data_IF_681823080537
#
_entry.id   IF_681823080537
#
_cell.length_a   1.000
_cell.length_b   1.000
_cell.length_c   1.000
_cell.angle_alpha   90.00
_cell.angle_beta   90.00
_cell.angle_gamma   90.00
#
_symmetry.space_group_name_H-M   'P 1'
#
loop_
_entity.id
_entity.type
_entity.pdbx_description
1 polymer ?
#
# COMPACT_ATOMS: atom_id res chain seq x y z
N UNK A 1 30.78 -26.59 -2.29
CA UNK A 1 29.11 -25.97 -2.65
C UNK A 1 27.72 -25.99 -2.34
N UNK A 2 27.28 -25.61 -1.05
CA UNK A 2 25.68 -25.76 -0.69
C UNK A 2 25.18 -24.73 -1.08
N UNK A 3 23.80 -25.18 -2.17
CA UNK A 3 22.89 -24.40 -2.78
C UNK A 3 22.25 -23.92 -1.99
N UNK A 4 21.25 -22.97 -1.66
CA UNK A 4 20.83 -22.39 -0.54
C UNK A 4 19.61 -23.38 -0.86
N UNK A 5 19.33 -24.28 0.36
CA UNK A 5 17.90 -24.94 0.83
C UNK A 5 16.55 -24.10 0.75
N UNK A 6 15.90 -23.62 0.16
CA UNK A 6 14.42 -22.51 -0.05
C UNK A 6 13.64 -23.41 1.08
N UNK A 7 13.34 -23.16 2.14
CA UNK A 7 12.43 -23.08 3.34
C UNK A 7 11.10 -22.83 3.69
N UNK A 8 10.18 -23.63 3.36
CA UNK A 8 8.93 -23.12 3.03
C UNK A 8 8.43 -22.77 4.56
N UNK A 9 7.94 -21.70 4.53
CA UNK A 9 7.26 -20.99 6.03
C UNK A 9 6.17 -20.37 5.92
N UNK A 10 5.04 -20.63 6.82
CA UNK A 10 3.51 -20.18 6.59
C UNK A 10 3.15 -19.01 7.96
N UNK A 11 2.87 -18.22 7.23
CA UNK A 11 2.68 -16.93 7.95
C UNK A 11 1.31 -16.28 8.10
N UNK A 12 0.36 -16.83 9.68
CA UNK A 12 -0.93 -16.27 9.74
C UNK A 12 -0.60 -15.68 10.95
N UNK A 13 -1.85 -15.73 11.82
CA UNK A 13 -1.81 -15.46 12.79
C UNK A 13 -1.94 -16.47 14.17
N UNK A 14 -1.81 -18.06 13.84
CA UNK A 14 -1.69 -18.78 14.85
C UNK A 14 0.03 -18.81 15.61
N UNK A 15 0.80 -17.66 14.61
CA UNK A 15 1.53 -17.32 15.71
C UNK A 15 2.35 -15.94 16.44
N UNK A 16 2.02 -16.54 17.35
CA UNK A 16 2.11 -15.13 18.61
C UNK A 16 3.08 -14.04 18.12
N UNK A 17 4.09 -14.37 18.03
CA UNK A 17 5.19 -13.10 17.65
C UNK A 17 5.00 -12.63 16.25
N UNK A 18 4.53 -13.29 15.34
CA UNK A 18 4.39 -13.25 13.74
C UNK A 18 2.64 -11.87 14.22
N UNK A 19 2.13 -12.15 14.58
CA UNK A 19 0.94 -11.55 15.08
C UNK A 19 1.58 -10.01 15.55
N UNK A 20 2.36 -9.88 16.87
CA UNK A 20 2.95 -9.06 17.30
C UNK A 20 3.70 -8.08 16.08
N UNK A 21 4.40 -8.93 15.75
CA UNK A 21 5.64 -8.03 14.24
C UNK A 21 4.99 -7.61 13.31
N UNK A 22 3.56 -8.28 12.46
CA UNK A 22 3.70 -8.09 11.51
C UNK A 22 3.03 -6.82 10.78
N UNK A 23 2.38 -5.81 12.04
CA UNK A 23 2.16 -4.76 11.82
C UNK A 23 2.30 -3.60 11.99
N UNK A 24 3.67 -3.86 12.53
CA UNK A 24 4.97 -3.04 13.53
C UNK A 24 6.00 -2.43 12.04
N UNK A 25 6.05 -1.27 12.49
CA UNK A 25 7.14 -0.48 11.46
C UNK A 25 8.43 -1.55 11.44
N UNK A 26 9.31 -1.52 10.55
CA UNK A 26 10.22 -2.50 10.71
C UNK A 26 11.66 -1.85 11.46
N UNK A 27 11.54 -0.49 11.45
CA UNK A 27 12.53 -0.06 12.80
C UNK A 27 12.15 -0.56 14.19
N UNK A 28 10.97 -0.36 14.67
CA UNK A 28 10.91 -1.31 15.96
C UNK A 28 10.96 -3.22 15.94
N UNK A 29 10.97 -2.89 14.87
CA UNK A 29 10.61 -4.76 14.80
C UNK A 29 12.51 -5.50 15.83
N UNK A 30 13.46 -4.92 15.74
CA UNK A 30 14.38 -5.44 16.74
C UNK A 30 14.23 -4.64 17.69
N UNK A 31 13.43 -4.12 18.49
CA UNK A 31 13.03 -3.91 20.03
C UNK A 31 12.03 -4.83 20.33
N UNK A 32 11.00 -5.34 19.90
CA UNK A 32 10.10 -5.99 19.69
C UNK A 32 10.59 -7.62 19.54
N UNK A 33 11.37 -8.20 18.96
CA UNK A 33 12.26 -9.27 19.11
C UNK A 33 12.97 -9.33 20.47
N UNK A 34 14.02 -8.60 20.20
CA UNK A 34 14.57 -8.27 21.63
C UNK A 34 13.95 -8.16 23.27
N UNK A 35 12.78 -7.60 22.93
CA UNK A 35 11.74 -7.57 24.71
C UNK A 35 11.81 -9.35 24.37
N UNK A 36 10.85 -9.73 23.49
CA UNK A 36 10.00 -11.55 23.69
C UNK A 36 11.25 -12.21 23.42
N UNK A 37 12.96 -11.87 23.20
CA UNK A 37 13.98 -12.79 23.76
C UNK A 37 14.04 -12.91 25.22
N UNK A 38 14.01 -11.45 25.76
CA UNK A 38 14.41 -11.24 27.28
C UNK A 38 13.02 -11.98 27.93
N UNK A 39 11.88 -12.15 27.49
CA UNK A 39 10.99 -12.71 28.07
C UNK A 39 10.69 -14.25 27.92
N UNK A 40 10.84 -14.73 26.67
CA UNK A 40 11.22 -16.38 27.01
C UNK A 40 12.64 -17.05 27.80
N UNK A 41 13.56 -15.53 28.05
CA UNK A 41 15.04 -15.90 28.61
C UNK A 41 14.70 -16.34 30.47
N UNK A 42 13.94 -15.30 31.27
CA UNK A 42 13.21 -14.93 32.42
C UNK A 42 11.84 -16.30 32.32
N UNK A 43 11.59 -16.51 31.86
CA UNK A 43 10.71 -17.80 31.86
C UNK A 43 11.50 -19.24 31.82
N UNK A 44 12.66 -19.19 31.41
CA UNK A 44 13.37 -20.27 31.12
C UNK A 44 14.44 -20.09 32.61
N UNK A 45 14.70 -19.17 33.25
CA UNK A 45 15.49 -18.86 34.35
C UNK A 45 14.62 -19.16 35.44
N UNK A 46 13.70 -18.88 35.38
CA UNK A 46 12.17 -18.98 36.71
C UNK A 46 12.06 -20.96 36.66
N UNK A 47 12.69 -21.52 35.26
CA UNK A 47 12.35 -23.23 34.95
C UNK A 47 13.53 -23.65 35.77
N UNK A 48 14.71 -23.28 36.11
CA UNK A 48 16.24 -23.72 36.49
C UNK A 48 15.86 -23.40 38.14
N UNK A 49 15.15 -22.21 38.38
CA UNK A 49 15.14 -21.90 39.63
C UNK A 49 14.39 -22.59 40.60
N UNK A 50 13.37 -23.42 39.67
CA UNK A 50 12.60 -24.01 40.40
C UNK A 50 12.73 -25.29 40.88
N UNK A 51 13.96 -25.79 40.36
CA UNK A 51 14.96 -27.19 40.90
C UNK A 51 14.89 -26.73 42.54
N UNK A 52 14.09 -27.44 43.33
CA UNK A 52 14.21 -27.07 44.47
C UNK A 52 12.83 -26.39 45.02
N UNK A 53 12.19 -26.36 44.72
CA UNK A 53 10.76 -25.38 45.01
C UNK A 53 9.49 -26.24 45.47
N UNK A 54 8.40 -25.94 46.19
CA UNK A 54 7.29 -26.29 46.70
C UNK A 54 6.29 -26.70 45.41
N UNK A 55 5.72 -27.70 45.80
CA UNK A 55 5.25 -28.73 44.93
C UNK A 55 3.88 -27.67 44.34
N UNK A 56 3.50 -26.74 44.97
CA UNK A 56 2.42 -25.74 44.70
C UNK A 56 2.66 -24.83 43.49
N UNK A 57 3.93 -24.21 43.80
CA UNK A 57 5.20 -23.93 42.58
C UNK A 57 4.99 -23.88 41.06
N UNK A 58 5.33 -25.48 41.58
CA UNK A 58 5.91 -26.57 40.20
C UNK A 58 4.71 -26.47 39.43
N UNK A 59 3.26 -26.79 40.09
CA UNK A 59 1.77 -26.58 39.13
C UNK A 59 1.45 -25.70 38.46
N UNK A 60 1.78 -24.37 38.92
CA UNK A 60 1.69 -23.23 38.53
C UNK A 60 2.67 -23.07 37.29
N UNK A 61 3.88 -23.38 37.57
CA UNK A 61 4.33 -22.90 36.77
C UNK A 61 4.45 -24.59 35.20
N UNK A 62 3.76 -25.66 35.77
CA UNK A 62 3.51 -26.72 34.65
C UNK A 62 2.29 -25.93 33.80
N UNK A 63 1.15 -25.51 34.82
CA UNK A 63 0.38 -25.02 33.96
C UNK A 63 0.47 -23.72 33.24
N UNK A 64 1.62 -22.67 33.16
CA UNK A 64 1.99 -21.75 32.33
C UNK A 64 2.92 -22.34 31.32
N UNK A 65 3.54 -23.63 31.22
CA UNK A 65 4.27 -24.52 30.65
C UNK A 65 3.17 -25.06 29.70
N UNK A 66 2.64 -25.40 29.59
CA UNK A 66 1.38 -26.30 29.03
C UNK A 66 0.67 -24.87 28.18
N UNK A 67 0.77 -24.12 28.82
CA UNK A 67 -0.02 -22.95 28.28
C UNK A 67 0.90 -22.23 26.55
N UNK A 68 2.22 -21.90 27.31
CA UNK A 68 3.16 -21.59 26.61
C UNK A 68 4.11 -22.80 25.53
N UNK A 69 4.14 -23.46 24.47
CA UNK A 69 4.78 -24.25 24.29
C UNK A 69 6.17 -23.42 23.72
N UNK A 70 7.11 -23.37 25.02
CA UNK A 70 8.55 -22.64 24.83
C UNK A 70 9.07 -23.10 23.83
N UNK A 71 9.65 -24.38 23.57
CA UNK A 71 10.34 -24.82 22.52
C UNK A 71 9.68 -24.46 20.94
N UNK A 72 8.77 -24.16 20.33
CA UNK A 72 7.94 -23.76 19.93
C UNK A 72 8.09 -22.46 19.73
N UNK A 73 7.96 -21.47 20.69
CA UNK A 73 8.17 -20.15 21.06
C UNK A 73 9.61 -19.79 20.17
N UNK A 74 10.92 -20.51 21.34
CA UNK A 74 12.10 -20.28 20.61
C UNK A 74 12.41 -20.60 19.29
N UNK A 75 11.71 -21.77 18.76
CA UNK A 75 12.02 -21.98 17.15
C UNK A 75 11.24 -20.60 16.26
N UNK A 76 10.34 -20.24 16.73
CA UNK A 76 9.51 -19.12 16.12
C UNK A 76 10.29 -17.72 16.23
N UNK A 77 10.92 -17.65 17.23
CA UNK A 77 11.89 -16.82 17.56
C UNK A 77 13.31 -16.66 16.91
N UNK A 78 13.71 -17.83 16.47
CA UNK A 78 14.76 -17.81 15.96
C UNK A 78 14.93 -17.60 14.50
N UNK A 79 13.47 -17.87 14.08
CA UNK A 79 13.12 -17.95 12.61
C UNK A 79 12.85 -16.40 12.49
N UNK A 80 11.81 -15.41 13.10
CA UNK A 80 12.03 -14.44 13.08
C UNK A 80 12.94 -12.89 13.21
N UNK A 81 14.07 -13.89 14.16
CA UNK A 81 15.26 -12.89 14.03
C UNK A 81 16.32 -13.07 12.76
N UNK A 82 16.40 -14.03 12.40
CA UNK A 82 16.82 -14.68 10.69
C UNK A 82 16.38 -13.94 9.83
N UNK A 83 15.02 -13.14 9.87
CA UNK A 83 14.01 -13.07 8.50
C UNK A 83 14.84 -11.52 8.75
N UNK A 84 14.65 -10.85 10.08
CA UNK A 84 14.43 -9.95 10.38
C UNK A 84 16.25 -9.45 10.15
N UNK A 85 16.81 -10.21 10.44
CA UNK A 85 18.73 -9.83 10.05
C UNK A 85 19.01 -10.07 8.64
N UNK A 86 18.07 -10.25 7.88
CA UNK A 86 18.50 -10.64 6.26
C UNK A 86 18.01 -9.21 5.63
N UNK A 87 16.34 -8.59 6.38
CA UNK A 87 16.16 -7.53 6.24
C UNK A 87 16.70 -6.65 6.23
N UNK A 88 17.55 -6.27 7.48
CA UNK A 88 17.97 -5.30 7.57
C UNK A 88 19.07 -5.14 6.95
N UNK A 89 20.14 -6.18 6.27
CA UNK A 89 21.16 -6.27 5.21
C UNK A 89 20.45 -5.13 4.31
N UNK A 90 19.09 -5.82 3.69
CA UNK A 90 18.74 -4.94 2.49
C UNK A 90 17.91 -3.35 2.92
N UNK A 91 17.60 -3.00 4.07
CA UNK A 91 17.13 -2.26 4.32
C UNK A 91 18.02 -1.00 4.65
N UNK A 92 19.83 -1.42 5.28
CA UNK A 92 20.76 -0.58 5.08
C UNK A 92 21.64 -0.85 3.85
N UNK A 93 21.04 -0.92 2.63
CA UNK A 93 21.86 -1.02 1.45
C UNK A 93 22.09 -0.29 0.76
N UNK A 94 22.80 1.04 0.50
CA UNK A 94 22.71 2.41 -0.05
C UNK A 94 21.75 2.62 -1.36
N UNK A 95 21.48 1.17 -2.43
CA UNK A 95 20.80 1.66 -3.41
C UNK A 95 19.13 1.58 -2.92
N UNK A 96 18.72 0.69 -1.65
CA UNK A 96 17.93 1.29 -0.97
C UNK A 96 17.28 1.99 -0.50
N UNK A 97 18.04 3.27 0.14
CA UNK A 97 18.14 3.97 1.38
C UNK A 97 17.83 5.27 -0.08
N UNK A 98 18.83 5.05 -1.42
CA UNK A 98 18.29 6.78 -2.14
C UNK A 98 17.18 6.58 -2.75
N UNK A 99 16.61 5.16 -3.19
CA UNK A 99 15.25 5.21 -3.78
C UNK A 99 14.72 5.43 -2.48
N UNK A 100 14.29 5.02 -1.65
CA UNK A 100 13.52 5.52 -0.40
C UNK A 100 13.53 7.15 -0.29
N UNK A 101 14.52 7.63 -0.29
CA UNK A 101 14.93 9.05 0.08
C UNK A 101 13.90 9.51 -1.45
N UNK A 102 13.99 8.98 -2.72
CA UNK A 102 13.42 9.80 -4.11
C UNK A 102 12.04 9.64 -4.01
N UNK A 103 11.31 8.47 -3.49
CA UNK A 103 10.10 8.07 -3.50
C UNK A 103 9.40 9.16 -2.32
N UNK A 104 10.40 9.09 -1.44
CA UNK A 104 9.47 10.21 0.06
C UNK A 104 9.78 11.43 -0.74
N UNK A 105 10.61 11.86 -0.87
CA UNK A 105 10.85 13.77 -1.63
C UNK A 105 9.63 14.02 -2.26
N UNK A 106 9.75 12.68 -3.57
CA UNK A 106 8.87 13.15 -4.30
C UNK A 106 7.42 13.19 -3.47
N UNK A 107 6.99 12.69 -2.72
CA UNK A 107 5.85 12.56 -2.31
C UNK A 107 5.57 13.76 -1.58
N UNK A 108 6.80 14.20 -0.85
CA UNK A 108 6.91 15.77 0.05
C UNK A 108 6.44 17.17 -0.79
N UNK A 109 7.19 16.77 -2.23
CA UNK A 109 7.42 17.89 -3.18
C UNK A 109 8.76 18.73 -2.83
N UNK A 110 9.72 18.08 -1.95
CA UNK A 110 10.80 18.38 -1.13
C UNK A 110 11.86 18.57 -2.44
N UNK A 111 11.85 17.11 -3.43
CA UNK A 111 12.93 16.90 -4.66
C UNK A 111 11.66 16.87 -6.04
N UNK A 112 12.89 17.96 -6.72
CA UNK A 112 12.78 18.45 -8.02
C UNK A 112 12.49 16.86 -8.91
N UNK A 113 11.23 16.97 -9.60
CA UNK A 113 11.04 15.68 -10.66
C UNK A 113 12.28 15.52 -11.30
N UNK A 114 12.92 16.68 -12.07
CA UNK A 114 14.24 16.55 -12.90
C UNK A 114 15.06 15.23 -11.96
N UNK A 115 15.67 15.45 -10.92
CA UNK A 115 15.99 14.85 -10.60
C UNK A 115 16.25 13.47 -9.84
N UNK A 116 14.58 13.01 -9.48
CA UNK A 116 14.29 12.03 -9.44
C UNK A 116 13.75 11.22 -10.58
N UNK A 117 14.25 11.81 -11.79
CA UNK A 117 13.77 11.13 -13.06
C UNK A 117 15.29 10.63 -13.54
N UNK A 118 16.16 11.70 -13.31
CA UNK A 118 18.24 11.78 -13.18
C UNK A 118 17.96 9.82 -12.36
N UNK A 119 17.65 10.23 -11.32
CA UNK A 119 17.93 8.71 -10.83
C UNK A 119 16.96 7.53 -11.48
N UNK A 120 15.98 7.86 -11.96
CA UNK A 120 14.94 6.78 -12.26
C UNK A 120 15.85 5.97 -13.65
N UNK A 121 16.45 6.92 -14.36
CA UNK A 121 17.68 6.73 -15.68
C UNK A 121 18.97 6.14 -15.10
N UNK A 122 19.18 6.41 -14.18
CA UNK A 122 20.45 5.90 -13.63
C UNK A 122 19.93 4.20 -13.02
N UNK A 123 19.03 4.23 -12.70
CA UNK A 123 18.52 2.52 -12.07
C UNK A 123 18.60 2.26 -13.19
N UNK A 124 17.88 2.58 -14.71
CA UNK A 124 18.01 1.67 -15.71
C UNK A 124 18.75 1.38 -16.34
N UNK A 125 20.27 2.55 -16.63
CA UNK A 125 21.07 2.31 -17.01
C UNK A 125 22.12 1.01 -16.44
N UNK A 126 21.93 0.87 -14.72
CA UNK A 126 22.34 0.17 -13.92
C UNK A 126 21.95 -1.43 -14.03
N UNK A 127 20.85 -1.51 -15.51
CA UNK A 127 19.96 -2.50 -14.99
C UNK A 127 19.07 -3.19 -14.35
N UNK A 128 18.49 -2.32 -13.45
CA UNK A 128 17.31 -3.08 -12.65
C UNK A 128 16.28 -3.54 -12.99
N UNK A 129 15.41 -4.40 -12.22
CA UNK A 129 14.57 -4.89 -13.11
C UNK A 129 13.56 -3.94 -13.60
N UNK A 130 12.75 -4.41 -14.68
CA UNK A 130 11.86 -3.91 -15.25
C UNK A 130 10.77 -3.08 -14.47
N UNK A 131 10.02 -4.30 -13.63
CA UNK A 131 9.14 -3.59 -12.46
C UNK A 131 9.39 -2.56 -11.91
N UNK A 132 10.51 -2.77 -11.32
CA UNK A 132 11.31 -1.69 -9.86
C UNK A 132 11.54 -0.38 -11.22
N UNK A 133 11.82 -0.51 -12.14
CA UNK A 133 11.95 1.37 -13.05
C UNK A 133 10.92 1.82 -13.01
N UNK A 134 9.77 0.82 -13.60
CA UNK A 134 8.60 0.99 -13.81
C UNK A 134 7.71 1.55 -12.68
N UNK A 135 7.95 1.01 -11.88
CA UNK A 135 7.32 2.02 -10.31
C UNK A 135 7.61 3.30 -10.41
N UNK A 136 8.68 3.43 -10.56
CA UNK A 136 9.78 5.11 -10.15
C UNK A 136 8.80 5.76 -11.08
N UNK A 137 8.84 5.45 -12.07
CA UNK A 137 7.89 6.01 -13.47
C UNK A 137 7.14 6.54 -13.39
N UNK A 138 5.66 5.76 -13.10
CA UNK A 138 4.40 5.68 -12.58
C UNK A 138 4.23 6.28 -11.55
N UNK A 139 5.49 6.24 -10.36
CA UNK A 139 5.04 7.34 -8.93
C UNK A 139 5.32 8.87 -9.30
N UNK A 140 6.10 8.87 -10.33
CA UNK A 140 6.12 10.40 -10.89
C UNK A 140 5.09 11.07 -11.95
N UNK A 141 4.76 10.16 -12.55
CA UNK A 141 3.21 10.12 -13.36
C UNK A 141 2.28 10.24 -12.39
N UNK A 142 1.85 9.83 -11.30
CA UNK A 142 0.76 9.85 -11.03
C UNK A 142 0.99 11.10 -10.17
N UNK A 143 2.30 11.71 -9.48
CA UNK A 143 1.95 12.76 -8.75
C UNK A 143 2.49 14.02 -9.24
N UNK A 144 2.64 13.94 -10.65
CA UNK A 144 2.86 15.30 -11.32
C UNK A 144 2.07 15.48 -12.34
N UNK A 145 1.19 14.25 -12.41
CA UNK A 145 0.03 14.43 -13.58
C UNK A 145 0.77 14.24 -14.88
N UNK A 146 1.64 13.14 -15.39
CA UNK A 146 2.72 12.71 -16.14
C UNK A 146 4.14 12.93 -15.77
N UNK A 147 5.15 12.65 -17.17
CA UNK A 147 6.20 12.70 -16.81
C UNK A 147 6.66 13.76 -18.32
N UNK A 148 7.45 14.46 -18.13
CA UNK A 148 7.99 15.46 -19.07
C UNK A 148 8.56 14.54 -19.91
N UNK A 149 10.17 14.04 -20.01
CA UNK A 149 10.65 12.92 -20.80
C UNK A 149 10.24 11.90 -21.04
N UNK A 150 9.20 11.58 -21.20
CA UNK A 150 8.53 10.38 -21.48
C UNK A 150 8.74 9.98 -22.85
N UNK A 151 9.44 10.50 -24.08
CA UNK A 151 9.53 9.75 -24.93
C UNK A 151 10.90 9.20 -25.11
N UNK A 152 11.86 10.63 -24.78
CA UNK A 152 13.07 9.69 -24.42
C UNK A 152 13.46 8.72 -22.97
N UNK A 153 12.35 8.48 -22.12
CA UNK A 153 12.63 7.36 -21.20
C UNK A 153 12.32 6.23 -22.30
N UNK A 154 11.19 5.87 -22.71
CA UNK A 154 10.27 5.09 -23.50
C UNK A 154 11.58 4.36 -24.77
N UNK A 155 12.68 5.61 -25.14
CA UNK A 155 13.21 4.89 -26.20
C UNK A 155 14.12 4.07 -25.33
N UNK A 156 14.85 4.82 -24.12
CA UNK A 156 15.97 4.23 -23.03
C UNK A 156 15.37 3.02 -22.51
N UNK A 157 14.41 2.60 -21.96
CA UNK A 157 13.30 1.76 -22.05
C UNK A 157 13.77 0.34 -22.70
N UNK A 158 13.57 0.89 -24.56
CA UNK A 158 13.62 -0.40 -25.33
C UNK A 158 14.73 -0.48 -25.42
N UNK A 159 15.38 0.32 -25.16
CA UNK A 159 17.26 -0.16 -25.21
C UNK A 159 17.94 -0.77 -24.54
N UNK A 160 17.75 -1.08 -23.52
CA UNK A 160 18.11 -1.73 -21.71
C UNK A 160 16.83 -2.70 -22.14
N UNK A 161 16.02 -2.84 -21.68
CA UNK A 161 14.98 -3.66 -21.23
C UNK A 161 14.50 -4.57 -22.87
N UNK A 162 14.73 -4.06 -23.84
CA UNK A 162 14.46 -5.02 -25.23
C UNK A 162 12.80 -4.14 -25.86
N UNK A 163 12.14 -4.70 -26.59
CA UNK A 163 10.99 -3.89 -27.52
C UNK A 163 10.12 -4.15 -26.97
N UNK A 164 10.08 -5.94 -25.80
CA UNK A 164 8.95 -5.76 -25.21
C UNK A 164 8.63 -5.09 -23.86
N UNK A 165 9.50 -4.50 -23.28
CA UNK A 165 9.34 -2.96 -22.68
C UNK A 165 7.76 -1.61 -22.95
N UNK A 166 7.92 -1.95 -24.55
CA UNK A 166 7.23 -1.33 -24.84
C UNK A 166 5.82 -1.17 -24.98
N UNK A 167 5.82 -2.49 -25.09
CA UNK A 167 4.24 -3.19 -25.09
C UNK A 167 3.82 -3.13 -23.34
N UNK A 168 4.82 -3.76 -22.28
CA UNK A 168 4.30 -2.95 -21.16
C UNK A 168 3.78 -1.16 -20.75
N UNK A 169 4.80 -0.55 -21.67
CA UNK A 169 4.51 1.13 -21.38
C UNK A 169 3.58 1.32 -22.21
N UNK A 170 2.66 0.87 -22.70
CA UNK A 170 1.39 1.12 -23.60
C UNK A 170 0.50 0.52 -22.98
N UNK A 171 0.54 -0.58 -22.39
CA UNK A 171 -0.56 -1.03 -21.03
C UNK A 171 -0.49 -0.08 -20.20
N UNK A 172 0.30 0.44 -19.61
CA UNK A 172 0.48 1.46 -18.84
C UNK A 172 0.13 2.69 -18.97
N UNK A 173 0.12 3.13 -20.14
CA UNK A 173 -0.52 4.22 -20.57
C UNK A 173 -2.41 4.55 -21.02
N UNK A 174 -2.75 2.87 -20.90
CA UNK A 174 -3.73 2.42 -21.25
C UNK A 174 -4.51 2.28 -19.74
N UNK A 175 -4.38 2.13 -19.03
CA UNK A 175 -4.45 2.34 -17.60
C UNK A 175 -4.07 3.75 -17.23
N UNK A 176 -3.50 4.57 -17.66
CA UNK A 176 -3.01 6.18 -16.85
C UNK A 176 -1.85 5.85 -15.85
N UNK A 177 -1.30 4.94 -16.00
CA UNK A 177 -0.66 4.95 -14.65
C UNK A 177 0.96 5.50 -15.11
N UNK A 178 1.19 5.56 -16.25
CA UNK A 178 2.09 6.31 -17.21
C UNK A 178 1.90 7.28 -18.23
N UNK A 179 1.98 8.75 -18.26
CA UNK A 179 0.96 9.41 -19.08
C UNK A 179 2.31 10.49 -19.28
N UNK A 180 2.28 11.06 -20.58
CA UNK A 180 2.87 12.13 -21.43
C UNK A 180 2.27 13.42 -20.63
N UNK A 181 3.26 14.48 -20.24
CA UNK A 181 3.16 15.21 -19.44
C UNK A 181 2.65 16.19 -20.63
N UNK A 182 1.32 16.73 -20.56
CA UNK A 182 1.17 18.00 -21.64
C UNK A 182 1.37 19.05 -21.64
N UNK A 183 2.13 19.95 -21.91
CA UNK A 183 2.61 21.41 -21.87
C UNK A 183 1.27 22.08 -21.58
N UNK A 184 1.34 22.66 -20.14
CA UNK A 184 0.03 23.64 -19.94
C UNK A 184 -0.98 24.35 -21.45
N UNK A 185 0.10 24.90 -22.24
CA UNK A 185 -0.07 25.48 -23.24
C UNK A 185 -1.05 24.82 -24.39
N UNK A 186 -0.55 23.40 -24.25
CA UNK A 186 -1.90 22.14 -25.77
C UNK A 186 -2.27 21.91 -25.19
N UNK A 187 -3.17 22.09 -23.90
CA UNK A 187 -4.80 21.64 -23.16
C UNK A 187 -5.20 23.21 -23.96
N UNK A 188 -4.81 24.74 -24.04
CA UNK A 188 -5.56 25.56 -24.73
C UNK A 188 -5.76 25.37 -25.94
N UNK A 189 -4.38 25.08 -26.76
CA UNK A 189 -4.42 25.22 -28.68
C UNK A 189 -5.13 24.29 -29.01
N UNK A 190 -5.26 23.21 -28.47
CA UNK A 190 -6.43 21.92 -29.30
C UNK A 190 -7.72 22.56 -29.07
N UNK A 191 -8.20 23.53 -27.85
CA UNK A 191 -9.65 23.88 -28.24
C UNK A 191 -9.58 24.95 -29.27
N UNK A 192 -9.01 25.93 -29.59
CA UNK A 192 -9.26 26.67 -30.21
C UNK A 192 -9.18 26.43 -31.83
N UNK A 193 -8.71 25.30 -32.07
CA UNK A 193 -8.82 24.72 -33.37
C UNK A 193 -10.08 24.01 -33.63
N UNK A 194 -10.68 23.86 -32.77
CA UNK A 194 -12.24 23.37 -32.94
C UNK A 194 -13.28 23.76 -32.53
N UNK A 195 -12.88 24.94 -31.50
CA UNK A 195 -14.18 26.29 -31.54
C UNK A 195 -14.36 27.11 -32.53
N UNK A 196 -12.99 26.92 -33.13
CA UNK A 196 -13.40 27.78 -34.15
C UNK A 196 -14.15 27.72 -35.26
N UNK A 197 -14.49 25.95 -35.76
CA UNK A 197 -15.11 25.41 -36.37
C UNK A 197 -16.66 25.29 -36.28
N UNK A 198 -17.20 25.51 -34.75
CA UNK A 198 -18.66 25.85 -34.33
C UNK A 198 -18.90 27.20 -33.88
N UNK A 199 -19.26 27.89 -35.10
CA UNK A 199 -19.62 29.43 -34.37
C UNK A 199 -21.26 29.15 -33.50
N UNK A 200 -20.86 29.02 -32.36
CA UNK A 200 -21.48 29.25 -31.54
C UNK A 200 -21.64 30.50 -30.17
N UNK A 201 -22.36 31.46 -30.58
CA UNK A 201 -22.18 32.86 -29.53
C UNK A 201 -22.04 32.67 -28.39
N UNK A 202 -21.09 33.92 -27.85
CA UNK A 202 -19.99 33.53 -26.91
C UNK A 202 -21.32 33.86 -25.40
N UNK A 203 -22.02 33.65 -25.19
CA UNK A 203 -22.81 34.24 -23.98
C UNK A 203 -23.17 33.12 -22.91
N UNK A 204 -23.21 31.93 -23.46
CA UNK A 204 -23.43 30.75 -22.52
C UNK A 204 -22.51 29.85 -22.31
N UNK A 205 -20.78 30.21 -22.99
CA UNK A 205 -19.89 29.12 -22.70
C UNK A 205 -19.08 28.88 -21.30
N UNK A 206 -19.36 30.06 -20.46
CA UNK A 206 -18.78 30.74 -19.33
C UNK A 206 -18.84 28.81 -18.19
N UNK A 207 -20.02 28.81 -18.23
CA UNK A 207 -20.16 27.38 -17.22
C UNK A 207 -19.79 26.25 -17.58
N UNK A 208 -20.05 25.92 -18.85
CA UNK A 208 -19.47 24.42 -19.20
C UNK A 208 -17.89 24.31 -19.59
N UNK A 209 -17.50 25.81 -20.10
CA UNK A 209 -15.97 25.78 -19.96
C UNK A 209 -15.53 25.67 -18.94
N UNK A 210 -16.14 26.07 -17.78
CA UNK A 210 -15.17 26.08 -16.31
C UNK A 210 -15.95 24.68 -15.87
N UNK A 211 -16.35 23.65 -16.13
CA UNK A 211 -16.69 22.49 -15.34
C UNK A 211 -15.61 21.25 -16.36
N UNK A 212 -15.38 21.55 -17.88
CA UNK A 212 -14.31 21.18 -18.34
C UNK A 212 -12.74 21.85 -18.04
N UNK A 213 -12.84 22.51 -17.39
CA UNK A 213 -11.91 23.47 -17.82
C UNK A 213 -11.22 23.12 -16.01
N UNK A 214 -12.30 23.18 -14.72
CA UNK A 214 -12.17 21.89 -13.18
C UNK A 214 -11.69 20.64 -13.33
N UNK A 215 -12.33 19.93 -14.62
CA UNK A 215 -12.20 18.57 -14.57
C UNK A 215 -10.63 18.72 -15.34
N UNK A 216 -9.48 19.29 -16.05
CA UNK A 216 -8.62 19.43 -16.38
C UNK A 216 -8.13 20.25 -15.68
N UNK A 217 -7.84 21.19 -14.77
CA UNK A 217 -8.00 22.19 -13.66
C UNK A 217 -7.07 21.62 -12.41
N UNK A 218 -8.29 20.57 -12.20
CA UNK A 218 -7.58 19.51 -11.30
C UNK A 218 -6.82 19.01 -11.60
N UNK A 219 -6.77 18.68 -12.29
CA UNK A 219 -5.79 17.56 -13.32
C UNK A 219 -4.27 18.57 -13.11
N UNK A 220 -3.90 19.29 -12.79
CA UNK A 220 -2.61 20.13 -12.81
C UNK A 220 -1.88 19.51 -11.79
N UNK A 221 -2.30 19.45 -10.77
CA UNK A 221 -1.83 18.38 -9.34
C UNK A 221 -2.52 17.77 -8.67
N UNK A 222 -3.82 17.03 -8.95
CA UNK A 222 -5.06 16.48 -8.18
C UNK A 222 -4.17 15.71 -7.00
N UNK A 223 -3.04 15.29 -6.53
CA UNK A 223 -1.85 14.92 -5.60
C UNK A 223 -1.94 15.94 -4.42
N UNK A 224 -1.32 17.34 -5.17
CA UNK A 224 -1.00 18.16 -4.14
C UNK A 224 -2.22 18.62 -3.24
N UNK A 225 -3.81 18.82 -3.82
CA UNK A 225 -4.47 18.79 -3.04
C UNK A 225 -5.18 17.82 -2.17
N UNK A 226 -4.91 16.61 -2.32
CA UNK A 226 -5.44 15.59 -1.58
C UNK A 226 -4.22 14.79 -0.68
N UNK A 227 -3.46 15.88 -0.99
CA UNK A 227 -1.76 15.58 0.09
C UNK A 227 -2.82 16.90 1.03
N UNK A 228 -2.86 17.70 0.93
CA UNK A 228 -2.99 19.13 1.67
C UNK A 228 -4.34 18.43 2.57
N UNK A 229 -6.29 18.15 1.96
CA UNK A 229 -6.92 18.10 2.28
C UNK A 229 -7.12 16.76 3.35
N UNK A 230 -6.32 15.67 3.14
CA UNK A 230 -6.22 14.76 3.52
C UNK A 230 -5.19 14.49 4.60
N UNK A 231 -4.25 15.00 4.67
CA UNK A 231 -3.25 15.80 5.41
C UNK A 231 -1.96 13.52 4.84
N UNK A 232 -1.77 13.41 3.86
CA UNK A 232 -1.27 12.06 3.43
C UNK A 232 -0.30 12.06 3.03
N UNK A 233 0.64 13.43 3.77
CA UNK A 233 2.15 13.29 4.13
C UNK A 233 2.31 13.86 5.65
N UNK A 234 2.50 12.90 6.16
CA UNK A 234 3.22 13.68 7.88
C UNK A 234 4.53 13.13 8.30
N UNK A 235 5.25 15.29 7.94
CA UNK A 235 6.08 15.38 8.24
C UNK A 235 6.21 15.73 9.83
N UNK A 236 6.13 15.33 10.78
CA UNK A 236 5.65 14.78 12.66
C UNK A 236 7.18 14.03 12.69
N UNK A 237 7.10 14.22 13.80
CA UNK A 237 7.99 13.56 15.36
C UNK A 237 6.90 11.95 15.03
N UNK A 238 8.57 11.10 14.90
CA UNK A 238 7.94 9.73 15.63
C UNK A 238 7.53 9.06 16.29
N UNK A 239 6.76 9.88 17.36
CA UNK A 239 6.02 9.46 18.46
C UNK A 239 4.42 9.68 17.66
N UNK A 240 4.01 11.42 16.94
CA UNK A 240 2.96 11.48 16.27
C UNK A 240 2.71 10.87 15.28
N UNK A 241 3.69 10.18 14.38
CA UNK A 241 3.23 9.45 12.88
C UNK A 241 3.08 8.15 13.29
N UNK A 242 3.22 7.36 14.65
CA UNK A 242 3.39 6.34 15.22
C UNK A 242 1.59 6.26 15.59
N UNK A 243 1.38 7.61 16.24
CA UNK A 243 -0.07 7.72 16.50
C UNK A 243 -0.89 7.39 14.96
N UNK A 244 -0.51 7.52 14.01
CA UNK A 244 -1.10 7.79 12.69
C UNK A 244 -0.85 6.71 11.82
N UNK A 245 -1.85 6.49 10.84
CA UNK A 245 -1.89 5.49 9.49
C UNK A 245 -0.47 5.99 8.95
N UNK A 246 0.02 6.99 9.15
CA UNK A 246 0.86 7.24 8.26
C UNK A 246 2.25 6.56 8.47
N UNK A 247 2.56 5.90 9.76
CA UNK A 247 3.17 4.67 10.31
C UNK A 247 3.60 3.74 9.26
N UNK A 248 3.13 3.12 8.67
CA UNK A 248 3.17 1.89 7.55
C UNK A 248 4.09 2.39 6.52
N UNK A 249 4.04 3.60 5.74
CA UNK A 249 5.19 4.13 5.39
C UNK A 249 6.10 5.13 5.86
N UNK A 250 6.27 4.73 6.92
CA UNK A 250 7.25 6.24 7.51
C UNK A 250 6.65 7.31 6.97
N UNK A 251 5.48 8.24 6.80
CA UNK A 251 5.58 9.32 6.48
C UNK A 251 4.54 9.55 5.55
N UNK A 252 4.23 8.71 4.63
CA UNK A 252 3.05 8.54 3.75
C UNK A 252 1.84 7.67 4.35
N UNK A 253 0.89 8.19 4.38
CA UNK A 253 -0.31 7.76 4.88
C UNK A 253 -0.90 7.24 3.51
N UNK A 254 -1.75 6.25 3.56
CA UNK A 254 -1.98 5.28 2.01
C UNK A 254 -3.83 5.64 2.30
N UNK A 255 -3.91 6.56 1.07
CA UNK A 255 -4.76 7.47 0.78
C UNK A 255 -6.16 6.02 1.17
N UNK A 256 -6.36 5.00 0.62
CA UNK A 256 -7.29 3.79 0.90
C UNK A 256 -7.73 4.05 2.18
N UNK A 257 -6.28 4.19 3.24
CA UNK A 257 -6.33 4.05 4.74
C UNK A 257 -7.25 5.49 5.21
N UNK A 258 -6.95 6.59 4.36
CA UNK A 258 -7.29 7.90 5.10
C UNK A 258 -8.51 8.08 5.12
N UNK A 259 -9.24 7.57 3.42
CA UNK A 259 -10.70 7.92 3.62
C UNK A 259 -11.30 6.61 4.31
N UNK A 260 -11.01 5.70 4.50
CA UNK A 260 -11.29 4.65 5.59
C UNK A 260 -12.09 5.37 6.76
N UNK A 261 -10.70 5.91 7.45
CA UNK A 261 -10.39 6.75 8.63
C UNK A 261 -11.78 8.04 8.85
N UNK A 262 -11.82 8.57 7.89
CA UNK A 262 -12.61 10.18 7.79
C UNK A 262 -13.85 9.08 7.47
N UNK A 263 -13.96 8.46 6.45
CA UNK A 263 -15.73 7.71 6.34
C UNK A 263 -16.35 6.82 7.63
N UNK A 264 -15.28 6.25 8.63
CA UNK A 264 -15.94 5.35 9.71
C UNK A 264 -16.42 6.62 11.01
N UNK A 265 -15.87 7.70 11.02
CA UNK A 265 -16.16 8.56 12.03
C UNK A 265 -17.47 8.65 12.37
N UNK A 266 -18.23 9.72 13.46
CA UNK A 266 -19.07 9.71 13.61
C UNK A 266 -20.18 10.66 12.99
N UNK A 267 -21.54 10.82 12.74
CA UNK A 267 -21.68 12.29 12.18
C UNK A 267 -21.77 12.96 13.39
N UNK A 268 -21.69 14.22 13.15
CA UNK A 268 -21.49 14.70 11.48
C UNK A 268 -20.00 15.11 10.79
N UNK A 269 -18.95 14.01 11.64
CA UNK A 269 -17.97 14.09 10.73
C UNK A 269 -18.22 12.24 9.44
N UNK A 270 -17.46 11.90 8.87
CA UNK A 270 -17.77 10.90 7.66
C UNK A 270 -17.60 11.46 6.54
N UNK A 271 -18.39 10.94 5.90
CA UNK A 271 -18.25 10.82 4.18
C UNK A 271 -18.74 12.38 3.72
N UNK A 272 -19.32 13.02 4.63
CA UNK A 272 -19.80 14.61 4.31
C UNK A 272 -18.50 15.68 4.28
N UNK A 273 -17.56 15.33 5.36
CA UNK A 273 -16.06 15.48 5.13
C UNK A 273 -15.23 15.48 4.13
N UNK A 274 -15.17 14.47 3.66
CA UNK A 274 -14.58 14.13 2.45
C UNK A 274 -15.40 14.47 0.89
N UNK A 275 -15.85 14.92 0.73
CA UNK A 275 -17.27 15.36 -0.36
C UNK A 275 -15.99 16.13 -1.21
N UNK A 276 -15.36 17.34 -1.08
CA UNK A 276 -14.48 17.72 -1.76
C UNK A 276 -13.21 17.07 -2.17
N UNK A 277 -12.80 16.21 -1.16
CA UNK A 277 -11.10 15.33 -2.02
C UNK A 277 -11.86 14.31 -2.65
N UNK A 278 -13.09 13.35 -2.79
CA UNK A 278 -13.93 12.50 -3.02
C UNK A 278 -14.17 13.13 -4.96
N UNK A 279 -14.58 14.28 -4.98
CA UNK A 279 -14.89 15.09 -6.73
C UNK A 279 -13.60 14.84 -7.57
N UNK A 280 -12.00 14.84 -6.89
CA UNK A 280 -10.72 14.78 -7.47
C UNK A 280 -10.18 13.32 -7.68
N UNK A 281 -10.91 12.39 -7.38
CA UNK A 281 -10.45 11.00 -7.31
C UNK A 281 -11.40 10.47 -8.48
N UNK A 282 -10.74 9.54 -8.91
CA UNK A 282 -11.26 8.89 -9.89
C UNK A 282 -12.55 8.22 -10.29
N UNK A 283 -14.17 8.25 -10.41
CA UNK A 283 -14.70 7.17 -10.23
C UNK A 283 -16.06 7.47 -9.88
N UNK A 284 -17.30 7.40 -9.86
CA UNK A 284 -18.47 7.46 -9.52
C UNK A 284 -18.38 7.56 -7.94
N UNK A 285 -19.32 8.54 -7.39
CA UNK A 285 -19.92 8.66 -5.81
C UNK A 285 -21.05 7.88 -5.27
N UNK A 286 -21.15 7.02 -4.56
CA UNK A 286 -22.51 6.39 -4.07
C UNK A 286 -22.36 6.41 -2.99
N UNK A 287 -23.23 6.23 -2.06
CA UNK A 287 -24.00 5.98 -1.02
C UNK A 287 -25.33 5.25 -0.89
N UNK A 288 -25.49 4.27 -0.78
CA UNK A 288 -26.91 3.46 -0.43
C UNK A 288 -26.96 3.31 0.77
N UNK A 289 -28.32 3.24 1.32
CA UNK A 289 -28.65 2.99 2.51
C UNK A 289 -29.66 1.38 2.79
N UNK A 290 -29.37 0.24 3.15
CA UNK A 290 -30.31 -0.38 2.91
C UNK A 290 -30.75 -1.00 4.04
N UNK A 291 -32.55 -0.51 3.83
CA UNK A 291 -33.53 -0.85 5.47
C UNK A 291 -33.26 -2.31 5.29
N UNK A 292 -33.14 -2.97 6.45
CA UNK A 292 -33.37 -4.70 6.64
C UNK A 292 -35.32 -4.78 6.76
N UNK A 293 -35.24 -5.70 5.75
CA UNK A 293 -36.31 -6.28 5.41
C UNK A 293 -36.89 -7.35 6.23
N UNK A 294 -37.43 -6.75 7.50
CA UNK A 294 -38.62 -7.50 8.37
C UNK A 294 -38.87 -8.67 7.61
N UNK A 295 -38.30 -10.19 7.64
CA UNK A 295 -39.54 -11.27 7.23
C UNK A 295 -39.53 -12.19 8.57
N UNK A 296 -40.84 -12.16 8.75
CA UNK A 296 -41.55 -12.41 9.61
C UNK A 296 -41.01 -13.93 8.95
N UNK A 297 -40.56 -14.59 10.48
CA UNK A 297 -39.61 -16.37 9.93
C UNK A 297 -38.88 -16.93 11.08
N UNK A 298 -38.24 -17.64 11.17
CA UNK A 298 -37.42 -18.66 11.75
C UNK A 298 -36.34 -18.04 11.92
N UNK A 299 -35.58 -16.99 11.02
CA UNK A 299 -34.51 -16.65 11.06
C UNK A 299 -34.67 -14.63 11.37
N UNK A 300 -35.93 -14.79 11.54
CA UNK A 300 -36.36 -13.18 12.37
C UNK A 300 -35.37 -12.77 13.25
N UNK A 301 -34.08 -12.10 12.99
CA UNK A 301 -32.91 -11.74 13.55
C UNK A 301 -33.72 -10.35 14.37
N UNK A 302 -34.57 -10.63 15.49
CA UNK A 302 -34.64 -9.59 16.06
C UNK A 302 -32.96 -9.29 16.86
N UNK A 303 -33.23 -7.89 16.74
CA UNK A 303 -31.75 -7.27 17.11
C UNK A 303 -31.34 -7.62 19.00
N UNK A 304 -30.87 -8.54 18.85
CA UNK A 304 -30.32 -8.98 20.66
C UNK A 304 -31.19 -7.66 21.08
N UNK A 305 -31.77 -7.41 22.80
CA UNK A 305 -32.04 -6.53 23.27
C UNK A 305 -31.16 -6.28 23.88
N UNK A 306 -29.86 -5.03 24.09
CA UNK A 306 -28.69 -4.50 24.71
C UNK A 306 -29.34 -4.75 25.62
N UNK A 307 -28.63 -5.24 26.78
CA UNK A 307 -29.54 -4.42 28.18
C UNK A 307 -28.62 -3.42 28.20
N UNK A 308 -28.91 -2.53 29.26
CA UNK A 308 -28.64 -0.66 28.95
C UNK A 308 -27.10 -0.66 29.35
N UNK A 309 -26.04 -1.38 29.08
CA UNK A 309 -25.02 -0.99 29.57
C UNK A 309 -23.73 -1.02 28.63
N UNK A 310 -24.29 -1.78 27.27
CA UNK A 310 -22.57 -1.30 26.42
C UNK A 310 -23.76 -1.43 24.65
N UNK A 311 -23.10 -0.21 24.11
CA UNK A 311 -23.33 0.18 22.96
C UNK A 311 -22.63 -0.65 21.81
N UNK A 312 -23.02 -1.45 21.27
CA UNK A 312 -22.42 -2.69 20.35
C UNK A 312 -21.56 -2.07 19.64
N UNK A 313 -20.30 -2.75 19.06
CA UNK A 313 -19.44 -2.13 18.13
C UNK A 313 -19.78 -2.31 16.81
N UNK A 314 -19.37 -1.08 15.99
CA UNK A 314 -20.18 -1.32 14.68
C UNK A 314 -19.26 -2.29 13.97
N UNK A 315 -19.41 -2.90 13.31
CA UNK A 315 -18.58 -3.52 12.11
C UNK A 315 -18.83 -2.71 10.88
N UNK A 316 -17.37 -2.39 10.25
CA UNK A 316 -17.67 -2.23 8.79
C UNK A 316 -16.49 -3.14 8.08
N UNK A 317 -17.04 -3.68 7.12
CA UNK A 317 -16.68 -4.27 5.77
C UNK A 317 -16.06 -3.40 4.64
N UNK A 318 -14.81 -3.41 4.45
CA UNK A 318 -13.82 -2.81 3.73
C UNK A 318 -13.69 -3.63 2.56
N UNK A 319 -14.04 -3.73 1.39
CA UNK A 319 -13.82 -4.07 0.21
C UNK A 319 -12.71 -3.58 -0.72
N UNK A 320 -11.63 -4.09 -0.74
CA UNK A 320 -10.60 -3.31 -1.99
C UNK A 320 -11.16 -4.57 -3.11
N UNK A 321 -11.29 -3.84 -4.41
CA UNK A 321 -11.19 -3.91 -5.73
C UNK A 321 -10.20 -4.05 -7.00
N UNK A 322 -9.50 -4.45 -6.97
CA UNK A 322 -8.24 -4.61 -7.84
C UNK A 322 -6.63 -5.36 -6.88
N UNK A 323 -7.22 -5.05 -5.75
CA UNK A 323 -6.29 -5.94 -4.90
C UNK A 323 -6.44 -4.87 -3.31
N UNK A 324 -5.17 -5.26 -2.43
CA UNK A 324 -4.72 -4.45 -1.37
C UNK A 324 -3.14 -4.96 -1.18
N UNK A 325 -2.30 -3.96 -0.46
CA UNK A 325 -1.26 -3.99 0.15
C UNK A 325 -1.39 -4.74 1.68
N UNK A 326 0.01 -4.98 2.33
CA UNK A 326 0.06 -5.62 3.62
C UNK A 326 0.27 -4.75 4.54
N UNK A 327 0.77 -3.38 4.01
CA UNK A 327 1.02 -1.96 4.64
C UNK A 327 -0.30 -1.49 5.03
N UNK A 328 -1.49 -1.44 3.75
CA UNK A 328 -2.70 -1.10 3.40
C UNK A 328 -4.02 -1.94 4.86
N UNK A 329 -3.19 -3.08 4.71
CA UNK A 329 -4.13 -4.19 5.76
C UNK A 329 -3.83 -3.83 7.28
N UNK A 330 -2.26 -3.42 7.78
CA UNK A 330 -2.09 -2.84 8.95
C UNK A 330 -2.30 -1.39 9.39
N UNK A 331 -2.49 -0.96 8.58
CA UNK A 331 -3.01 0.81 8.45
C UNK A 331 -4.50 0.67 8.94
N UNK A 332 -5.59 0.05 8.55
CA UNK A 332 -6.32 -0.58 8.59
C UNK A 332 -7.11 -1.49 10.26
N UNK A 333 -5.82 -2.73 10.55
CA UNK A 333 -5.97 -3.21 11.57
C UNK A 333 -5.41 -1.90 12.91
N UNK A 334 -4.67 -1.30 12.67
CA UNK A 334 -4.59 0.18 13.47
C UNK A 334 -5.56 0.87 13.58
N UNK A 335 -5.93 1.29 12.89
CA UNK A 335 -7.54 2.34 12.27
C UNK A 335 -8.82 1.30 13.83
N UNK A 336 -8.63 -0.34 13.18
CA UNK A 336 -9.45 -0.91 14.50
C UNK A 336 -8.99 -0.81 15.50
N UNK A 337 -7.76 -0.66 16.37
CA UNK A 337 -7.30 -0.81 17.05
C UNK A 337 -7.79 0.53 18.14
N UNK A 338 -7.53 1.57 17.10
CA UNK A 338 -7.33 2.89 17.76
C UNK A 338 -9.29 3.23 18.08
N UNK A 339 -9.55 3.46 19.42
CA UNK A 339 -11.08 3.46 19.56
C UNK A 339 -12.07 4.36 19.39
N UNK A 340 -11.25 5.50 18.40
CA UNK A 340 -11.76 6.97 17.99
C UNK A 340 -12.58 6.98 16.86
N UNK A 341 -12.56 5.62 16.38
CA UNK A 341 -13.97 5.09 15.40
C UNK A 341 -14.71 4.38 15.72
N UNK A 342 -14.81 3.67 17.24
CA UNK A 342 -15.67 3.01 17.85
C UNK A 342 -16.11 1.71 16.32
N UNK A 343 -15.59 0.89 15.64
CA UNK A 343 -16.07 0.70 14.56
C UNK A 343 -14.30 -0.78 14.52
N UNK A 344 -15.13 -2.26 14.19
CA UNK A 344 -14.24 -2.98 13.81
C UNK A 344 -14.45 -3.25 12.44
N UNK A 345 -13.02 -3.17 12.00
CA UNK A 345 -13.27 -3.02 10.45
C UNK A 345 -12.90 -4.48 9.75
N UNK A 346 -13.31 -5.13 9.27
CA UNK A 346 -13.15 -6.11 8.32
C UNK A 346 -12.58 -5.82 6.91
N UNK A 347 -11.66 -6.65 6.69
CA UNK A 347 -10.96 -6.41 5.37
C UNK A 347 -10.94 -7.71 4.33
N UNK A 348 -11.80 -7.22 3.23
CA UNK A 348 -12.29 -8.13 1.78
C UNK A 348 -11.52 -7.55 1.03
N UNK A 349 -10.73 -8.58 0.10
CA UNK A 349 -10.07 -7.83 -1.34
C UNK A 349 -10.31 -9.25 -1.93
N UNK A 350 -10.01 -9.01 -3.70
CA UNK A 350 -9.74 -9.75 -4.74
C UNK A 350 -8.53 -10.38 -5.12
N UNK A 351 -7.36 -10.03 -4.21
CA UNK A 351 -5.89 -10.34 -4.85
C UNK A 351 -5.03 -9.28 -3.21
N UNK A 352 -4.12 -10.08 -2.59
CA UNK A 352 -3.47 -9.60 -1.94
C UNK A 352 -1.82 -9.20 -3.07
N UNK A 353 -1.80 -7.92 -3.00
CA UNK A 353 -0.75 -7.92 -4.36
C UNK A 353 -0.07 -6.65 -3.70
N UNK A 354 1.58 -6.56 -4.64
CA UNK A 354 2.38 -5.55 -4.39
C UNK A 354 2.90 -4.99 -5.35
N UNK A 355 3.40 -3.53 -5.67
CA UNK A 355 3.72 -2.73 -6.76
C UNK A 355 4.30 -3.70 -7.94
N UNK A 356 5.30 -4.29 -7.24
CA UNK A 356 6.17 -5.30 -8.00
C UNK A 356 5.36 -6.05 -8.66
N UNK A 357 4.22 -6.85 -8.11
CA UNK A 357 3.59 -7.92 -8.55
C UNK A 357 2.07 -7.50 -9.78
N UNK A 358 1.93 -5.76 -9.36
CA UNK A 358 1.01 -5.08 -9.89
C UNK A 358 1.83 -4.63 -10.62
N UNK A 359 3.01 -4.46 -11.17
CA UNK A 359 3.36 -4.26 -13.20
C UNK A 359 4.04 -5.59 -13.36
N UNK A 360 4.23 -6.52 -12.26
CA UNK A 360 4.49 -7.76 -12.94
C UNK A 360 3.30 -8.10 -13.89
N UNK A 361 2.03 -7.97 -13.77
CA UNK A 361 0.98 -8.76 -13.88
C UNK A 361 1.20 -7.73 -15.83
N UNK A 362 1.38 -7.05 -15.83
CA UNK A 362 1.46 -5.83 -16.96
C UNK A 362 2.40 -5.91 -17.83
N UNK A 363 3.59 -6.71 -17.43
CA UNK A 363 4.68 -7.40 -18.22
C UNK A 363 4.53 -8.45 -18.99
N UNK A 364 4.72 -7.82 -20.56
CA UNK A 364 4.09 -9.21 -21.15
C UNK A 364 5.88 -9.75 -21.52
N UNK A 365 5.81 -10.80 -20.85
CA UNK A 365 6.65 -11.72 -21.72
C UNK A 365 6.14 -12.52 -23.09
N UNK A 366 7.24 -11.42 -23.84
CA UNK A 366 6.98 -11.51 -25.30
C UNK A 366 8.25 -12.74 -24.62
N UNK A 367 7.87 -14.00 -24.59
CA UNK A 367 9.23 -14.72 -25.05
C UNK A 367 9.57 -14.64 -26.62
N UNK A 368 10.64 -14.19 -26.08
CA UNK A 368 11.73 -13.76 -27.65
C UNK A 368 11.87 -15.14 -28.17
N UNK A 369 10.64 -14.78 -29.53
CA UNK A 369 10.55 -15.91 -30.59
C UNK A 369 11.68 -16.58 -30.59
N UNK A 370 11.87 -17.92 -30.83
CA UNK A 370 13.11 -18.55 -31.13
C UNK A 370 13.66 -18.32 -32.17
N UNK A 371 14.65 -18.19 -32.86
CA UNK A 371 15.16 -17.59 -34.15
C UNK A 371 14.77 -18.75 -35.40
N UNK A 372 13.87 -18.47 -36.10
CA UNK A 372 13.55 -19.46 -37.37
C UNK A 372 14.46 -20.42 -37.31
N UNK A 373 14.33 -21.55 -36.90
CA UNK A 373 15.35 -22.30 -37.65
C UNK A 373 16.01 -23.29 -36.18
N UNK A 374 15.77 -23.04 -34.87
CA UNK A 374 16.27 -23.58 -33.58
C UNK A 374 15.26 -25.40 -33.48
N UNK A 375 14.37 -25.79 -34.28
CA UNK A 375 13.75 -26.26 -34.18
C UNK A 375 13.62 -28.24 -35.01
N UNK A 376 14.78 -27.69 -36.21
CA UNK A 376 14.77 -28.78 -37.13
C UNK A 376 16.18 -29.94 -36.19
N UNK A 377 16.31 -30.76 -35.41
CA UNK A 377 17.66 -30.98 -34.98
C UNK A 377 16.95 -32.21 -33.69
N UNK A 378 15.77 -32.79 -33.66
CA UNK A 378 16.04 -34.50 -32.50
C UNK A 378 14.37 -34.77 -33.01
N UNK A 379 14.69 -35.78 -34.60
CA UNK A 379 13.81 -36.69 -34.80
C UNK A 379 14.70 -37.58 -35.61
N UNK A 380 15.60 -38.73 -34.80
CA UNK A 380 15.76 -39.69 -35.41
C UNK A 380 16.44 -40.61 -34.35
#
# INVERSE_FOLDING_TARGET
>A
GGGDKKVKVQFNSSDTLFSTLRDVNFEQVGSHVKARATFLKSVQDEKDGLQGKSVTEIKEYVKKLREVNIQQEKNLLSLHTSIALRLKGAVTDPSFTRRLECEQGLLQGTMATDKYLDHAEDALCCGEPLPRVLRLLCLCSLVNNGVRRHDALRSLLAQVHGPGALATVHNLERLGLLKKQESATSGITGLSSQIAAASISVAAAGSIAANLVAEKVTAVTGWDALRRRLNLVVDASEEERDGDVSYAYSGYAPISARLVERAVRPPPQGWASLEESLKILPGPLFQRTQEPKRRPGPWDITPPVCGAQSKPRRVVLVMFVGGVTFSEVSALRFLSRQQQGGASIVVATTKLTSGEALIGTLCDTLEARPPPGAGAGARR
#
